data_IF_802985333609
#
_entry.id   IF_802985333609
#
_cell.length_a   1.000
_cell.length_b   1.000
_cell.length_c   1.000
_cell.angle_alpha   90.00
_cell.angle_beta   90.00
_cell.angle_gamma   90.00
#
_symmetry.space_group_name_H-M   'P 1'
#
loop_
_entity.id
_entity.type
_entity.pdbx_description
1 polymer ?
#
# COMPACT_ATOMS: atom_id res chain seq x y z
N UNK A 1 -32.86 -12.23 59.34
CA UNK A 1 -32.08 -10.73 60.18
C UNK A 1 -30.72 -11.51 59.18
N UNK A 2 -30.12 -10.97 57.95
CA UNK A 2 -29.36 -9.55 57.78
C UNK A 2 -27.84 -10.06 58.52
N UNK A 3 -26.65 -10.12 57.58
CA UNK A 3 -26.59 -9.40 56.76
C UNK A 3 -25.68 -10.19 55.63
N UNK A 4 -26.10 -9.60 54.36
CA UNK A 4 -25.12 -9.66 53.19
C UNK A 4 -23.94 -9.17 53.24
N UNK A 5 -22.61 -9.27 53.19
CA UNK A 5 -21.41 -8.83 53.35
C UNK A 5 -21.25 -8.28 51.45
N UNK A 6 -21.52 -7.34 51.26
CA UNK A 6 -20.93 -6.39 50.03
C UNK A 6 -19.54 -6.14 49.96
N UNK A 7 -18.87 -6.65 49.08
CA UNK A 7 -17.71 -6.74 48.74
C UNK A 7 -17.36 -5.67 48.20
N UNK A 8 -16.65 -4.56 48.68
CA UNK A 8 -16.02 -3.24 47.56
C UNK A 8 -15.16 -3.80 46.87
N UNK A 9 -15.52 -3.48 45.70
CA UNK A 9 -14.31 -3.58 44.44
C UNK A 9 -13.37 -2.73 44.57
N UNK A 10 -12.04 -2.44 45.25
CA UNK A 10 -10.95 -1.64 45.18
C UNK A 10 -10.78 -1.27 43.28
N UNK A 11 -10.84 -0.28 43.04
CA UNK A 11 -10.30 0.19 41.76
C UNK A 11 -8.94 0.31 41.81
N UNK A 12 -8.63 -0.52 41.54
CA UNK A 12 -6.63 -0.24 41.37
C UNK A 12 -6.10 1.10 40.36
N UNK A 13 -5.87 1.99 40.84
CA UNK A 13 -4.93 3.09 40.32
C UNK A 13 -3.74 2.49 39.22
N UNK A 14 -4.46 2.98 37.93
CA UNK A 14 -3.38 2.72 36.84
C UNK A 14 -2.25 3.87 36.95
N UNK A 15 -0.97 3.53 37.36
CA UNK A 15 -0.14 3.70 37.17
C UNK A 15 0.35 4.41 36.45
N UNK A 16 1.38 5.84 36.53
CA UNK A 16 1.35 6.62 35.11
C UNK A 16 2.25 6.21 33.95
N UNK A 17 2.28 5.93 32.80
CA UNK A 17 2.70 5.84 31.91
C UNK A 17 3.70 6.32 31.77
N UNK A 18 5.36 5.83 32.18
CA UNK A 18 6.39 6.48 31.41
C UNK A 18 6.70 7.06 30.11
N UNK A 19 6.14 8.35 30.18
CA UNK A 19 6.06 9.48 29.12
C UNK A 19 7.58 9.72 28.12
N UNK A 20 7.63 8.50 27.35
CA UNK A 20 8.85 7.92 26.16
C UNK A 20 8.71 9.16 25.33
N UNK A 21 8.47 10.18 25.47
CA UNK A 21 8.82 10.88 24.16
C UNK A 21 10.29 11.83 24.24
N UNK A 22 11.11 11.13 24.02
CA UNK A 22 12.98 11.61 23.37
C UNK A 22 12.31 12.72 21.82
N UNK A 23 12.50 13.77 22.36
CA UNK A 23 12.58 14.65 21.21
C UNK A 23 13.23 14.23 20.07
N UNK A 24 13.05 12.96 18.83
CA UNK A 24 13.88 12.96 18.05
C UNK A 24 14.47 14.32 17.68
N UNK A 25 15.89 14.51 17.43
CA UNK A 25 16.61 15.17 16.86
C UNK A 25 16.14 15.75 15.48
N UNK A 26 15.75 16.55 15.24
CA UNK A 26 15.08 17.26 13.77
C UNK A 26 16.69 17.57 13.14
N UNK A 27 18.05 16.38 12.34
CA UNK A 27 18.41 16.53 11.49
C UNK A 27 17.67 16.74 10.50
N UNK A 28 17.59 17.77 9.92
CA UNK A 28 17.67 18.25 8.34
C UNK A 28 17.80 17.26 7.50
N UNK A 29 16.38 16.22 7.25
CA UNK A 29 16.33 15.59 6.50
C UNK A 29 16.74 15.97 5.29
N UNK A 30 18.05 15.58 4.64
CA UNK A 30 18.30 16.42 3.40
C UNK A 30 16.84 15.76 2.34
N UNK A 31 16.02 16.51 2.09
CA UNK A 31 14.78 16.14 1.41
C UNK A 31 15.51 15.40 -0.48
N UNK A 32 15.47 14.70 -0.27
CA UNK A 32 15.89 13.92 -1.52
C UNK A 32 15.24 14.61 -2.51
N UNK A 33 15.77 15.09 -3.65
CA UNK A 33 14.65 16.03 -4.27
C UNK A 33 14.25 15.17 -5.26
N UNK A 34 13.01 15.07 -5.35
CA UNK A 34 12.26 14.45 -5.91
C UNK A 34 11.66 14.90 -7.48
N UNK A 35 12.40 14.82 -8.72
CA UNK A 35 11.61 15.13 -9.76
C UNK A 35 10.75 14.08 -10.13
N UNK A 36 9.07 14.18 -10.34
CA UNK A 36 8.56 14.09 -10.91
C UNK A 36 8.25 13.49 -12.01
N UNK A 37 9.31 14.14 -13.46
CA UNK A 37 9.49 14.27 -14.41
C UNK A 37 10.78 13.96 -14.86
N UNK A 38 11.35 13.32 -13.78
CA UNK A 38 12.96 13.02 -14.26
C UNK A 38 12.34 11.25 -13.99
N UNK A 39 13.01 10.34 -15.01
CA UNK A 39 12.96 8.95 -14.62
C UNK A 39 13.84 8.19 -13.87
N UNK A 40 14.43 8.52 -13.22
CA UNK A 40 15.64 8.16 -12.56
C UNK A 40 15.01 8.24 -11.01
N UNK A 41 14.36 8.99 -10.93
CA UNK A 41 13.87 9.10 -9.74
C UNK A 41 12.77 8.40 -9.44
N UNK A 42 12.08 7.47 -10.54
CA UNK A 42 11.12 6.51 -10.30
C UNK A 42 11.94 5.38 -10.66
N UNK A 43 13.26 5.01 -11.14
CA UNK A 43 13.80 3.97 -10.92
C UNK A 43 14.46 3.58 -9.35
N UNK A 44 15.12 4.66 -8.76
CA UNK A 44 15.60 4.80 -7.58
C UNK A 44 14.51 4.33 -6.36
N UNK A 45 13.09 4.56 -6.42
CA UNK A 45 11.67 4.14 -5.95
C UNK A 45 11.12 2.67 -6.51
N UNK A 46 12.09 1.96 -7.16
CA UNK A 46 11.75 0.60 -7.69
C UNK A 46 10.44 0.78 -8.66
N UNK A 47 10.75 0.98 -9.51
CA UNK A 47 9.50 1.32 -11.21
C UNK A 47 10.63 0.76 -11.77
N UNK A 48 10.00 -0.09 -12.67
CA UNK A 48 10.18 -0.71 -13.89
C UNK A 48 10.81 0.31 -14.75
N UNK A 49 12.03 0.34 -16.03
CA UNK A 49 12.22 1.28 -16.95
C UNK A 49 10.71 1.61 -18.00
N UNK A 50 10.07 0.49 -17.90
CA UNK A 50 8.92 0.64 -19.02
C UNK A 50 7.98 2.21 -17.93
N UNK A 51 7.89 1.67 -16.67
CA UNK A 51 6.93 2.43 -15.26
C UNK A 51 7.30 3.81 -15.42
N UNK A 52 8.71 3.77 -15.72
CA UNK A 52 9.53 4.97 -14.75
C UNK A 52 9.36 5.76 -16.44
N UNK A 53 9.81 5.52 -17.09
CA UNK A 53 9.87 6.67 -18.77
C UNK A 53 8.23 6.93 -18.51
N UNK A 54 7.55 5.88 -18.71
CA UNK A 54 5.84 6.20 -18.72
C UNK A 54 5.34 7.52 -17.71
N UNK A 55 5.51 7.08 -16.53
CA UNK A 55 5.25 7.80 -15.32
C UNK A 55 6.34 9.75 -15.73
N UNK A 56 7.33 9.97 -15.65
CA UNK A 56 8.10 10.42 -16.28
C UNK A 56 7.86 11.44 -17.14
N UNK A 57 6.97 10.86 -18.39
CA UNK A 57 6.38 11.36 -19.66
C UNK A 57 4.26 12.09 -19.38
N UNK A 58 4.01 11.27 -18.39
CA UNK A 58 2.65 11.50 -18.04
C UNK A 58 3.68 13.30 -17.19
N UNK A 59 3.87 13.26 -16.47
CA UNK A 59 4.02 14.58 -15.31
C UNK A 59 4.74 15.27 -16.57
N UNK A 60 5.11 15.11 -17.21
CA UNK A 60 5.76 16.10 -18.63
C UNK A 60 4.89 16.97 -19.18
N UNK A 61 4.05 16.05 -19.67
CA UNK A 61 2.79 16.07 -20.21
C UNK A 61 1.94 16.77 -19.62
N UNK A 62 1.93 16.86 -18.64
CA UNK A 62 0.95 17.33 -17.34
C UNK A 62 1.14 17.94 -16.04
N UNK A 63 2.37 19.06 -16.11
CA UNK A 63 3.19 20.08 -15.23
C UNK A 63 1.29 20.71 -14.52
N UNK A 64 1.70 20.72 -12.81
CA UNK A 64 1.46 21.19 -11.95
C UNK A 64 1.14 23.05 -12.54
N UNK A 65 0.45 24.03 -12.64
CA UNK A 65 -0.03 24.71 -12.15
C UNK A 65 0.92 25.90 -11.72
N UNK A 66 1.34 26.97 -11.87
CA UNK A 66 1.57 28.14 -10.76
C UNK A 66 0.84 28.60 -9.44
N UNK A 67 1.39 28.65 -8.61
CA UNK A 67 0.61 28.79 -7.30
C UNK A 67 -0.55 30.73 -7.58
N UNK A 68 -0.47 30.79 -8.81
CA UNK A 68 -1.38 32.22 -9.26
C UNK A 68 -2.27 31.74 -9.88
N UNK A 69 -2.28 30.72 -10.47
CA UNK A 69 -3.23 30.33 -11.68
C UNK A 69 -4.37 30.30 -11.03
N UNK A 70 -5.75 30.36 -11.29
CA UNK A 70 -6.62 30.11 -10.77
C UNK A 70 -6.73 28.72 -9.81
N UNK A 71 -7.39 28.58 -9.00
CA UNK A 71 -7.90 27.10 -8.47
C UNK A 71 -8.39 26.22 -9.34
N UNK A 72 -9.55 27.00 -10.08
CA UNK A 72 -10.08 25.52 -10.73
C UNK A 72 -9.25 25.18 -11.36
N UNK A 73 -8.49 26.11 -12.81
CA UNK A 73 -7.66 25.50 -13.58
C UNK A 73 -6.84 24.58 -13.20
N UNK A 74 -6.14 24.66 -11.84
CA UNK A 74 -5.46 23.78 -11.15
C UNK A 74 -5.44 22.39 -10.66
N UNK A 75 -6.94 22.64 -10.56
CA UNK A 75 -7.53 21.24 -9.82
C UNK A 75 -7.77 20.36 -11.26
N UNK A 76 -8.41 20.69 -12.28
CA UNK A 76 -8.58 20.34 -13.77
C UNK A 76 -7.40 19.89 -14.25
N UNK A 77 -6.33 20.65 -14.12
CA UNK A 77 -5.21 20.27 -14.73
C UNK A 77 -4.65 19.21 -13.81
N UNK A 78 -4.54 18.34 -11.91
CA UNK A 78 -4.57 17.20 -11.47
C UNK A 78 -5.39 16.51 -11.97
N UNK A 79 -6.29 16.48 -12.49
CA UNK A 79 -7.68 15.63 -12.44
C UNK A 79 -7.13 15.21 -14.46
N UNK A 80 -6.67 15.94 -15.04
CA UNK A 80 -6.28 15.68 -16.60
C UNK A 80 -5.14 14.62 -16.54
N UNK A 81 -3.86 14.80 -15.50
CA UNK A 81 -2.55 13.90 -14.94
C UNK A 81 -3.42 12.79 -14.01
N UNK A 82 -4.27 12.78 -13.32
CA UNK A 82 -4.85 11.41 -13.11
C UNK A 82 -5.56 10.49 -14.01
N UNK A 83 -6.12 11.05 -14.59
CA UNK A 83 -7.31 10.43 -15.79
C UNK A 83 -5.57 9.61 -16.79
N UNK A 84 -4.41 10.54 -17.10
CA UNK A 84 -3.72 9.85 -18.03
C UNK A 84 -2.81 8.95 -17.15
N UNK A 85 -2.25 9.18 -15.79
CA UNK A 85 -1.92 7.49 -14.93
C UNK A 85 -3.05 7.28 -14.98
N UNK A 86 -4.11 7.12 -14.65
CA UNK A 86 -4.91 5.98 -14.41
C UNK A 86 -4.82 4.65 -15.21
N UNK A 87 -4.63 4.14 -16.25
CA UNK A 87 -4.27 3.18 -17.60
C UNK A 87 -2.92 2.57 -16.38
N UNK A 88 -1.78 3.30 -16.33
CA UNK A 88 -0.82 2.86 -15.44
C UNK A 88 -1.03 2.24 -14.51
N UNK A 89 -1.67 3.14 -13.76
CA UNK A 89 -1.59 2.48 -12.43
C UNK A 89 -2.46 1.20 -12.28
N UNK A 90 -3.37 1.18 -12.86
CA UNK A 90 -4.85 0.06 -12.99
C UNK A 90 -3.43 -1.19 -13.94
N UNK A 91 -2.79 -1.23 -14.51
CA UNK A 91 -1.64 -2.07 -15.04
C UNK A 91 -0.96 -2.82 -14.29
N UNK A 92 -0.32 -2.12 -12.87
CA UNK A 92 0.33 -2.12 -12.01
C UNK A 92 -0.28 -2.50 -11.41
N UNK A 93 -1.12 -2.47 -10.71
CA UNK A 93 -2.31 -2.67 -9.58
C UNK A 93 -2.22 -4.43 -9.97
N UNK A 94 -2.98 -4.55 -11.70
CA UNK A 94 -3.13 -5.93 -11.79
C UNK A 94 -1.95 -7.01 -12.42
N UNK A 95 -0.77 -6.51 -12.58
CA UNK A 95 0.44 -7.34 -12.26
C UNK A 95 0.92 -7.63 -10.78
N UNK A 96 0.68 -6.79 -9.95
CA UNK A 96 1.21 -7.04 -8.78
C UNK A 96 0.43 -7.72 -8.35
N UNK A 97 -1.17 -7.88 -7.96
CA UNK A 97 -2.00 -9.01 -8.11
C UNK A 97 -1.85 -10.03 -8.72
N UNK A 98 -1.28 -10.56 -9.88
CA UNK A 98 -1.33 -11.46 -10.58
C UNK A 98 -0.54 -12.43 -10.15
N UNK A 99 0.72 -11.48 -9.63
CA UNK A 99 2.06 -12.30 -9.15
C UNK A 99 1.55 -12.39 -7.88
N UNK A 100 0.89 -12.01 -6.61
CA UNK A 100 0.48 -12.34 -5.54
C UNK A 100 0.00 -13.60 -5.70
N UNK A 101 -1.23 -13.89 -6.46
CA UNK A 101 -1.45 -14.91 -6.58
C UNK A 101 -0.93 -16.01 -7.12
N UNK A 102 -0.43 -15.90 -8.50
CA UNK A 102 0.91 -16.85 -8.71
C UNK A 102 1.53 -17.22 -7.58
N UNK A 103 2.21 -16.64 -6.52
CA UNK A 103 3.11 -16.72 -5.30
C UNK A 103 2.36 -17.80 -4.54
N UNK A 104 0.86 -17.05 -4.07
CA UNK A 104 -0.14 -17.94 -3.08
C UNK A 104 -0.25 -19.65 -3.67
N UNK A 105 -0.33 -19.28 -4.68
CA UNK A 105 -0.81 -20.69 -5.57
C UNK A 105 0.26 -21.79 -6.14
N UNK A 106 1.68 -21.24 -5.74
CA UNK A 106 2.52 -21.70 -6.07
C UNK A 106 3.09 -22.23 -4.72
N UNK A 107 2.41 -21.50 -3.67
CA UNK A 107 2.90 -22.10 -2.60
C UNK A 107 1.72 -23.30 -1.91
N UNK A 108 0.77 -22.91 -1.82
CA UNK A 108 0.21 -24.36 -1.83
C UNK A 108 0.12 -25.62 -2.70
N UNK A 109 0.45 -25.35 -3.75
CA UNK A 109 0.65 -26.43 -4.78
C UNK A 109 2.32 -27.23 -4.14
N UNK A 110 3.20 -26.53 -3.45
CA UNK A 110 4.26 -26.58 -2.95
C UNK A 110 3.81 -27.70 -1.75
N UNK A 111 2.67 -26.87 -1.00
CA UNK A 111 2.51 -28.32 0.33
C UNK A 111 1.65 -29.49 -0.08
N UNK A 112 0.61 -29.43 -1.45
CA UNK A 112 0.24 -30.26 -1.51
C UNK A 112 1.59 -31.66 -2.13
N UNK A 113 2.34 -30.98 -2.78
CA UNK A 113 3.47 -32.15 -2.58
C UNK A 113 3.93 -32.74 -1.65
N UNK A 114 4.01 -31.45 -0.93
CA UNK A 114 4.97 -31.81 0.63
C UNK A 114 3.64 -32.65 1.77
N UNK A 115 2.72 -33.35 0.97
CA UNK A 115 1.67 -33.66 1.83
C UNK A 115 1.17 -33.05 3.29
N UNK A 116 1.55 -31.79 3.43
CA UNK A 116 0.83 -30.62 4.07
C UNK A 116 -0.13 -29.94 4.09
N UNK A 117 -0.89 -30.00 2.78
CA UNK A 117 -1.81 -29.51 2.48
C UNK A 117 -3.43 -29.87 3.17
N UNK A 118 -4.33 -28.79 3.63
CA UNK A 118 -5.41 -28.89 4.21
C UNK A 118 -6.33 -29.20 3.43
N UNK A 119 -7.58 -29.56 3.49
CA UNK A 119 -8.58 -30.36 2.62
C UNK A 119 -9.41 -28.78 1.85
N UNK A 120 -9.65 -27.69 2.94
CA UNK A 120 -9.75 -26.45 2.31
C UNK A 120 -8.90 -25.99 1.38
N UNK A 121 -7.83 -26.66 1.18
CA UNK A 121 -6.89 -25.34 0.35
C UNK A 121 -6.94 -26.44 -1.19
N UNK A 122 -7.35 -27.91 -0.97
CA UNK A 122 -7.10 -29.07 -1.95
C UNK A 122 -8.50 -28.25 -2.26
N UNK A 123 -9.25 -27.90 -2.17
CA UNK A 123 -10.44 -27.36 -2.38
C UNK A 123 -10.36 -26.15 -3.43
N UNK A 124 -9.45 -25.31 -2.78
CA UNK A 124 -9.43 -23.86 -3.88
C UNK A 124 -8.67 -24.27 -4.38
N UNK A 125 -7.46 -25.49 -4.69
CA UNK A 125 -6.72 -25.64 -5.60
C UNK A 125 -7.58 -26.16 -7.40
N UNK A 126 -8.57 -26.97 -6.32
CA UNK A 126 -9.73 -27.62 -7.75
C UNK A 126 -10.63 -26.30 -8.18
N UNK A 127 -10.94 -25.51 -7.30
CA UNK A 127 -11.77 -24.41 -7.51
C UNK A 127 -11.33 -23.66 -8.89
N UNK A 128 -9.84 -23.41 -8.77
CA UNK A 128 -9.35 -22.39 -9.35
C UNK A 128 -9.05 -23.50 -10.80
N UNK A 129 -8.40 -24.47 -10.53
CA UNK A 129 -8.32 -25.56 -11.72
C UNK A 129 -9.58 -25.83 -12.48
N UNK A 130 -10.82 -25.49 -11.99
CA UNK A 130 -12.59 -25.30 -12.53
C UNK A 130 -12.40 -24.29 -13.37
N UNK A 131 -12.48 -23.46 -12.57
CA UNK A 131 -13.55 -21.85 -12.54
C UNK A 131 -12.49 -21.45 -13.09
N UNK A 132 -11.55 -20.65 -13.16
CA UNK A 132 -9.87 -20.01 -12.80
C UNK A 132 -10.27 -19.28 -11.47
N UNK A 133 -9.27 -18.45 -11.67
CA UNK A 133 -9.41 -16.93 -10.36
C UNK A 133 -8.92 -16.02 -11.28
N UNK A 134 -9.98 -14.90 -10.70
CA UNK A 134 -9.85 -13.73 -10.82
C UNK A 134 -9.66 -12.57 -9.38
#
# INVERSE_FOLDING_TARGET
MLMLQSQTAEIVSAGAFPAVRSPRARGAVELDHFDSTDMRCWLTRGRSVEQAAELARIWRSYPDLPPTAPLVDRMARGRERIAAMKPLNDAIAAKTEAERQNRNFAFMASRAQDGTITDSEIAILRGRDLHGYD
#
